data_IF_006426303209
#
_entry.id   IF_006426303209
#
_cell.length_a   1.000
_cell.length_b   1.000
_cell.length_c   1.000
_cell.angle_alpha   90.00
_cell.angle_beta   90.00
_cell.angle_gamma   90.00
#
_symmetry.space_group_name_H-M   'P 1'
#
loop_
_entity.id
_entity.type
_entity.pdbx_description
1 polymer ?
#
# COMPACT_ATOMS: atom_id res chain seq x y z
N UNK A 1 -12.67 -23.40 -63.47
CA UNK A 1 -12.27 -21.59 -63.84
C UNK A 1 -11.45 -21.02 -62.97
N UNK A 2 -10.34 -21.17 -62.55
CA UNK A 2 -9.33 -20.06 -61.22
C UNK A 2 -9.09 -19.37 -61.47
N UNK A 3 -9.72 -18.25 -60.93
CA UNK A 3 -9.75 -16.66 -60.95
C UNK A 3 -8.61 -16.72 -60.02
N UNK A 4 -7.32 -16.17 -60.09
CA UNK A 4 -6.31 -15.19 -60.57
C UNK A 4 -6.50 -14.08 -60.29
N UNK A 5 -6.84 -13.45 -58.79
CA UNK A 5 -6.44 -12.22 -58.69
C UNK A 5 -5.75 -11.67 -58.50
N UNK A 6 -4.89 -10.87 -59.77
CA UNK A 6 -3.62 -10.50 -59.65
C UNK A 6 -3.94 -9.43 -58.78
N UNK A 7 -3.84 -9.32 -57.41
CA UNK A 7 -3.38 -8.55 -56.64
C UNK A 7 -2.20 -7.39 -56.68
N UNK A 8 -2.03 -6.23 -56.78
CA UNK A 8 -1.24 -5.19 -57.38
C UNK A 8 0.06 -5.28 -56.12
N UNK A 9 0.57 -4.44 -56.81
CA UNK A 9 1.82 -4.69 -55.52
C UNK A 9 1.19 -3.65 -54.32
N UNK A 10 0.28 -2.67 -54.67
CA UNK A 10 0.02 -1.52 -53.52
C UNK A 10 -0.73 -2.41 -52.12
N UNK A 11 -1.79 -3.81 -53.15
CA UNK A 11 -2.43 -4.74 -51.72
C UNK A 11 -1.72 -5.31 -51.10
N UNK A 12 -0.36 -5.69 -51.25
CA UNK A 12 0.60 -6.64 -50.44
C UNK A 12 1.01 -5.36 -49.62
N UNK A 13 1.34 -4.22 -49.64
CA UNK A 13 1.72 -3.18 -48.80
C UNK A 13 1.01 -3.12 -47.97
N UNK A 14 -0.60 -2.60 -48.16
CA UNK A 14 -1.29 -2.27 -47.64
C UNK A 14 -1.78 -3.75 -46.49
N UNK A 15 -1.93 -4.45 -46.86
CA UNK A 15 -1.78 -5.94 -45.42
C UNK A 15 -0.91 -5.64 -45.29
N UNK A 16 0.67 -6.04 -45.48
CA UNK A 16 1.41 -6.07 -44.18
C UNK A 16 1.35 -4.79 -43.74
N UNK A 17 1.15 -4.13 -43.90
CA UNK A 17 1.06 -2.73 -42.90
C UNK A 17 -0.25 -3.40 -42.03
N UNK A 18 -1.21 -3.56 -42.52
CA UNK A 18 -2.24 -4.38 -41.53
C UNK A 18 -1.99 -5.21 -40.61
N UNK A 19 -0.90 -6.33 -40.98
CA UNK A 19 -0.65 -7.22 -40.16
C UNK A 19 0.47 -6.81 -39.18
N UNK A 20 1.29 -5.78 -39.72
CA UNK A 20 2.10 -4.81 -38.81
C UNK A 20 1.65 -4.52 -37.07
N UNK A 21 0.70 -3.56 -38.01
CA UNK A 21 -0.52 -2.73 -36.72
C UNK A 21 -1.08 -3.85 -35.71
N UNK A 22 -1.51 -5.28 -36.43
CA UNK A 22 -2.35 -5.99 -35.16
C UNK A 22 -1.23 -6.48 -34.65
N UNK A 23 0.12 -6.84 -35.06
CA UNK A 23 0.93 -7.15 -34.22
C UNK A 23 1.30 -6.54 -32.86
N UNK A 24 1.73 -5.34 -33.33
CA UNK A 24 2.21 -4.53 -32.90
C UNK A 24 0.97 -3.98 -31.36
N UNK A 25 -0.13 -4.22 -31.81
CA UNK A 25 -1.38 -4.36 -31.00
C UNK A 25 -1.39 -5.20 -30.14
N UNK A 26 -1.25 -6.28 -30.65
CA UNK A 26 -1.00 -7.77 -30.03
C UNK A 26 -0.53 -7.83 -28.57
N UNK A 27 1.28 -7.40 -29.49
CA UNK A 27 2.00 -7.26 -28.41
C UNK A 27 2.36 -6.17 -27.53
N UNK A 28 1.64 -4.95 -28.00
CA UNK A 28 1.56 -3.75 -27.08
C UNK A 28 0.84 -4.50 -25.53
N UNK A 29 -0.68 -5.11 -26.24
CA UNK A 29 -1.92 -5.52 -25.36
C UNK A 29 -1.49 -6.47 -24.72
N UNK A 30 -0.25 -8.04 -24.80
CA UNK A 30 0.26 -9.00 -24.39
C UNK A 30 1.46 -8.57 -23.41
N UNK A 31 2.13 -6.76 -23.65
CA UNK A 31 3.21 -6.56 -22.78
C UNK A 31 2.79 -5.80 -22.10
N UNK A 32 1.43 -4.73 -21.56
CA UNK A 32 0.85 -4.23 -20.90
C UNK A 32 0.00 -5.47 -19.85
N UNK A 33 -0.56 -6.34 -20.63
CA UNK A 33 -1.52 -7.54 -19.55
C UNK A 33 -0.35 -8.04 -19.01
N UNK A 34 0.26 -8.02 -19.57
CA UNK A 34 1.82 -9.33 -18.29
C UNK A 34 3.16 -8.17 -17.51
N UNK A 35 2.75 -7.19 -17.89
CA UNK A 35 3.37 -6.52 -16.79
C UNK A 35 2.95 -5.90 -15.89
N UNK A 36 1.29 -5.85 -16.07
CA UNK A 36 0.52 -5.31 -14.76
C UNK A 36 -0.68 -6.15 -14.01
N UNK A 37 -0.97 -7.32 -15.00
CA UNK A 37 -1.17 -8.44 -14.45
C UNK A 37 -0.13 -9.15 -13.53
N UNK A 38 0.04 -8.67 -12.41
CA UNK A 38 0.70 -10.05 -11.43
C UNK A 38 -0.98 -10.36 -10.92
N UNK A 39 -0.50 -11.61 -10.58
CA UNK A 39 -2.01 -12.53 -10.32
C UNK A 39 -1.86 -11.94 -8.89
N UNK A 40 -3.49 -11.53 -8.81
CA UNK A 40 -3.71 -10.76 -7.31
C UNK A 40 -3.66 -11.34 -5.95
N UNK A 41 -3.24 -12.88 -6.27
CA UNK A 41 -3.07 -13.75 -5.54
C UNK A 41 -1.82 -13.84 -4.92
N UNK A 42 -1.08 -13.84 -5.48
CA UNK A 42 0.57 -13.48 -4.92
C UNK A 42 1.19 -12.94 -4.53
N UNK A 43 0.34 -11.11 -4.38
CA UNK A 43 0.32 -10.17 -3.67
C UNK A 43 -0.74 -10.08 -2.46
N UNK A 44 -1.56 -10.83 -2.29
CA UNK A 44 -2.48 -11.19 -1.00
C UNK A 44 -1.57 -11.99 0.66
N UNK A 45 -1.06 -11.21 0.80
CA UNK A 45 -0.67 -11.87 2.54
C UNK A 45 -1.96 -11.90 3.27
N UNK A 46 -1.38 -12.61 4.21
CA UNK A 46 -1.91 -12.60 5.78
C UNK A 46 -1.28 -12.28 6.63
N UNK A 47 -1.37 -11.21 7.70
CA UNK A 47 -0.75 -10.76 8.42
C UNK A 47 -1.68 -10.12 9.74
N UNK A 48 -1.57 -11.29 10.23
CA UNK A 48 -1.58 -10.74 12.14
C UNK A 48 -1.04 -9.74 12.96
N UNK A 49 -1.79 -8.17 13.16
CA UNK A 49 -1.87 -6.66 13.15
C UNK A 49 -2.26 -6.74 14.64
N UNK A 50 -1.50 -6.66 15.74
CA UNK A 50 -1.39 -6.26 17.46
C UNK A 50 -1.02 -5.32 17.47
N UNK A 51 -1.63 -4.29 18.00
CA UNK A 51 -1.06 -2.74 17.79
C UNK A 51 -0.98 -2.53 19.46
N UNK A 52 -1.10 -3.66 20.57
CA UNK A 52 -0.64 -3.38 21.63
C UNK A 52 1.30 -3.28 22.16
N UNK A 53 1.66 -4.46 20.96
CA UNK A 53 2.86 -4.66 20.58
C UNK A 53 3.59 -3.35 20.35
N UNK A 54 3.03 -2.83 19.68
CA UNK A 54 3.66 -1.49 18.36
C UNK A 54 3.61 -0.43 19.59
N UNK A 55 2.18 -0.32 20.30
CA UNK A 55 2.05 0.79 21.23
C UNK A 55 3.27 1.07 22.50
N UNK A 56 3.85 0.28 23.33
CA UNK A 56 4.72 -0.08 23.67
C UNK A 56 6.15 0.83 23.04
N UNK A 57 6.32 0.56 21.84
CA UNK A 57 7.56 0.99 21.42
C UNK A 57 7.03 2.82 20.46
N UNK A 58 5.73 2.92 20.80
CA UNK A 58 5.89 4.89 20.00
C UNK A 58 5.81 5.67 21.54
N UNK A 59 6.59 6.91 20.95
CA UNK A 59 5.91 7.83 22.47
C UNK A 59 4.99 8.60 22.11
N UNK A 60 3.97 8.94 23.16
CA UNK A 60 2.80 9.58 23.48
C UNK A 60 2.95 10.53 22.73
N UNK A 61 2.07 10.36 21.42
CA UNK A 61 2.07 11.84 20.56
C UNK A 61 2.04 13.17 20.96
N UNK A 62 2.42 13.86 20.43
CA UNK A 62 2.44 15.50 20.70
C UNK A 62 0.94 16.05 20.72
N UNK A 63 0.36 15.55 19.36
CA UNK A 63 -0.91 16.17 18.71
C UNK A 63 -1.94 15.07 19.36
N UNK A 64 -3.13 15.35 19.23
CA UNK A 64 -4.51 14.53 19.71
C UNK A 64 -4.18 13.38 19.25
N UNK A 65 -4.20 13.22 17.62
CA UNK A 65 -3.77 12.18 16.99
C UNK A 65 -2.71 11.85 16.26
N UNK A 66 -1.82 10.82 16.43
CA UNK A 66 -0.81 11.01 15.52
C UNK A 66 -1.48 9.71 14.63
N UNK A 67 -1.13 9.63 13.36
CA UNK A 67 -1.20 8.65 12.39
C UNK A 67 0.09 8.49 11.47
N UNK A 68 0.75 6.81 12.09
CA UNK A 68 1.85 6.29 11.57
C UNK A 68 1.42 5.54 10.40
N UNK A 69 1.81 6.00 9.31
CA UNK A 69 2.03 5.06 7.91
C UNK A 69 3.16 4.55 7.72
N UNK A 70 3.32 3.07 7.60
CA UNK A 70 4.35 1.99 7.17
C UNK A 70 4.41 1.96 5.79
N UNK A 71 5.19 2.30 5.27
CA UNK A 71 5.86 2.72 3.56
C UNK A 71 6.78 1.82 3.78
N UNK A 72 6.76 1.00 2.50
CA UNK A 72 7.58 0.30 1.84
C UNK A 72 7.83 0.13 -0.03
N UNK A 73 8.89 0.90 -0.21
CA UNK A 73 9.15 1.15 -1.81
C UNK A 73 9.31 -0.27 -2.39
N UNK A 74 9.67 -1.01 -1.99
CA UNK A 74 9.73 -2.45 -2.64
C UNK A 74 8.55 -3.74 -2.60
N UNK A 75 7.33 -2.93 -1.54
CA UNK A 75 6.25 -3.49 -1.68
C UNK A 75 5.53 -2.92 -3.30
N UNK A 76 5.02 -4.11 -4.01
CA UNK A 76 4.00 -3.17 -4.85
C UNK A 76 3.02 -2.71 -4.78
N UNK A 77 2.47 -3.25 -3.49
CA UNK A 77 0.49 -2.50 -2.81
C UNK A 77 1.20 -1.24 -2.91
N UNK A 78 1.87 -0.84 -2.56
CA UNK A 78 2.42 0.55 -1.91
C UNK A 78 2.14 1.82 -2.75
N UNK A 79 2.46 0.89 -4.25
CA UNK A 79 2.26 2.38 -5.37
C UNK A 79 0.65 2.79 -5.77
N UNK A 80 -0.50 1.87 -4.89
CA UNK A 80 -1.68 1.40 -5.43
C UNK A 80 -2.16 2.39 -4.66
N UNK A 81 -1.58 2.34 -3.08
CA UNK A 81 -2.12 2.98 -2.23
C UNK A 81 -1.83 4.02 -1.49
N UNK A 82 -0.66 4.41 -2.01
CA UNK A 82 0.07 5.95 -1.84
C UNK A 82 -0.65 7.10 -2.19
N UNK A 83 -1.33 7.07 -3.34
CA UNK A 83 -2.67 7.90 -3.72
C UNK A 83 -4.23 8.14 -2.52
N UNK A 84 -4.14 7.16 -2.02
CA UNK A 84 -5.02 7.09 -1.33
C UNK A 84 -4.76 7.66 0.62
N UNK A 85 -3.32 7.38 0.89
CA UNK A 85 -2.96 8.13 1.77
C UNK A 85 -2.50 9.51 1.81
N UNK A 86 -2.38 9.89 0.58
CA UNK A 86 -1.91 11.35 0.35
C UNK A 86 -2.86 12.03 0.52
N UNK A 87 -4.39 11.27 -0.27
CA UNK A 87 -5.75 12.45 -0.20
C UNK A 87 -6.37 12.45 1.41
N UNK A 88 -6.46 11.22 2.23
CA UNK A 88 -6.88 11.26 3.16
C UNK A 88 -5.52 11.83 4.09
N UNK A 89 -4.71 12.00 4.14
CA UNK A 89 -3.21 12.76 4.84
C UNK A 89 -4.26 14.31 5.06
N UNK A 90 -4.77 14.85 3.83
CA UNK A 90 -4.50 16.29 3.41
C UNK A 90 -5.96 16.35 3.87
N UNK A 91 -7.19 15.48 3.87
CA UNK A 91 -8.60 15.33 4.14
C UNK A 91 -8.41 15.73 5.84
N UNK A 92 -7.65 15.07 6.49
CA UNK A 92 -7.51 15.14 7.98
C UNK A 92 -6.59 16.19 8.73
N UNK A 93 -5.65 16.73 7.76
CA UNK A 93 -4.55 17.77 8.23
C UNK A 93 -5.44 18.85 9.14
N UNK A 94 -5.16 18.73 10.24
CA UNK A 94 -5.12 19.84 11.46
C UNK A 94 -3.86 19.81 12.31
N UNK A 95 -3.96 20.80 13.32
CA UNK A 95 -3.05 21.12 14.41
C UNK A 95 -3.46 19.85 15.28
N UNK A 96 -4.19 19.03 15.71
CA UNK A 96 -4.41 17.95 16.37
C UNK A 96 -4.09 16.53 15.43
N UNK A 97 -4.08 16.50 14.43
CA UNK A 97 -3.40 15.66 13.59
C UNK A 97 -2.39 15.68 12.80
N UNK A 98 -1.54 14.78 13.84
CA UNK A 98 -0.40 14.28 12.69
C UNK A 98 -0.05 13.23 12.37
N UNK A 99 1.05 13.59 10.60
CA UNK A 99 1.37 11.95 9.85
C UNK A 99 2.83 11.80 9.97
N UNK A 100 2.94 10.63 10.70
CA UNK A 100 4.26 9.71 10.74
C UNK A 100 4.49 9.04 9.42
N UNK A 101 5.69 9.44 8.64
CA UNK A 101 5.68 7.97 7.69
C UNK A 101 7.23 6.87 8.04
N UNK A 102 6.85 5.34 8.29
CA UNK A 102 8.07 5.02 8.40
C UNK A 102 8.56 4.13 7.61
N UNK A 103 9.84 4.23 6.96
CA UNK A 103 10.16 3.38 6.45
C UNK A 103 11.44 2.23 6.40
N UNK A 104 11.35 0.88 5.83
CA UNK A 104 12.82 -0.01 6.31
C UNK A 104 13.95 0.18 6.45
N UNK A 105 14.57 1.43 5.73
CA UNK A 105 15.87 1.25 5.66
C UNK A 105 15.90 2.71 5.30
N UNK A 106 16.84 4.04 4.76
CA UNK A 106 17.32 5.26 5.04
C UNK A 106 17.27 5.28 3.79
N UNK A 107 17.44 4.53 2.78
CA UNK A 107 17.43 4.77 1.39
C UNK A 107 16.00 5.28 0.60
N UNK A 108 15.23 4.97 1.35
CA UNK A 108 14.07 4.98 0.71
C UNK A 108 13.48 6.45 1.62
N UNK A 109 14.05 7.38 2.57
CA UNK A 109 13.81 8.25 3.05
C UNK A 109 13.74 10.01 1.79
N UNK A 110 14.19 9.79 1.05
CA UNK A 110 13.96 10.65 -0.05
C UNK A 110 13.20 10.59 -0.97
N UNK A 111 12.41 9.60 -1.16
CA UNK A 111 11.34 8.67 -1.88
C UNK A 111 9.71 9.58 -0.97
N UNK A 112 10.11 9.16 0.20
CA UNK A 112 9.08 9.25 1.00
C UNK A 112 8.62 10.48 1.39
N UNK A 113 9.90 11.51 1.58
CA UNK A 113 9.95 12.91 1.35
C UNK A 113 9.43 14.10 0.37
N UNK A 114 9.58 13.23 -0.88
CA UNK A 114 8.53 13.90 -2.06
C UNK A 114 7.21 13.66 -1.89
N UNK A 115 7.02 12.20 -1.62
CA UNK A 115 5.60 11.95 -1.68
C UNK A 115 4.30 12.19 -0.43
N UNK A 116 5.24 12.75 0.62
CA UNK A 116 4.49 13.04 2.03
C UNK A 116 5.48 14.28 3.00
N UNK A 117 5.19 15.62 1.76
CA UNK A 117 6.24 16.66 2.19
C UNK A 117 6.00 17.02 3.53
N UNK A 118 4.67 16.76 4.17
CA UNK A 118 4.72 17.63 5.67
C UNK A 118 4.42 16.68 6.26
N UNK A 119 5.00 15.38 6.41
CA UNK A 119 4.69 14.68 7.06
C UNK A 119 6.20 14.51 8.05
N UNK A 120 5.88 14.13 9.35
CA UNK A 120 8.00 13.29 9.92
C UNK A 120 8.17 12.03 9.05
N UNK A 121 8.93 11.82 8.67
CA UNK A 121 9.57 10.69 8.21
C UNK A 121 10.85 10.40 9.04
N UNK A 122 10.78 8.97 9.42
CA UNK A 122 11.93 8.22 9.76
C UNK A 122 12.22 6.84 9.55
N UNK A 123 13.41 6.32 10.10
CA UNK A 123 13.36 4.69 9.55
C UNK A 123 12.76 3.60 10.98
N UNK A 124 12.19 3.14 10.71
CA UNK A 124 11.70 1.79 11.25
C UNK A 124 12.69 1.56 11.99
N UNK A 125 12.62 0.98 13.34
CA UNK A 125 13.41 0.42 14.78
C UNK A 125 13.25 -1.47 14.51
N UNK A 126 13.18 -2.29 15.00
CA UNK A 126 12.72 -3.51 15.34
C UNK A 126 11.80 -3.52 15.52
N UNK A 127 11.62 -2.80 17.22
CA UNK A 127 10.53 -2.63 18.13
C UNK A 127 9.31 -1.53 17.56
N UNK A 128 9.27 -0.70 16.13
CA UNK A 128 7.97 -0.23 16.05
C UNK A 128 8.22 -0.69 14.71
N UNK A 129 8.60 -1.35 14.01
CA UNK A 129 8.15 -2.14 12.73
C UNK A 129 7.02 -3.24 12.67
N UNK A 130 5.81 -3.04 11.64
CA UNK A 130 4.64 -3.53 11.34
C UNK A 130 5.04 -5.06 10.97
N UNK A 131 4.29 -6.14 11.29
CA UNK A 131 3.23 -6.06 10.83
C UNK A 131 3.81 -6.96 8.64
N UNK A 132 2.75 -6.25 7.84
CA UNK A 132 3.22 -6.09 6.69
C UNK A 132 3.48 -4.54 6.69
N UNK A 133 3.25 -4.28 5.14
CA UNK A 133 3.20 -2.85 4.48
C UNK A 133 2.89 -3.40 3.15
N UNK A 134 1.45 -2.26 3.13
CA UNK A 134 1.47 -1.07 3.23
C UNK A 134 0.63 -1.08 4.14
N UNK A 135 0.66 -0.35 5.55
CA UNK A 135 0.14 -0.16 6.69
C UNK A 135 -0.05 1.33 7.79
N UNK A 136 -1.49 1.21 8.36
CA UNK A 136 -1.13 2.26 9.36
C UNK A 136 -1.44 1.77 10.86
N UNK A 137 -0.79 2.58 11.69
CA UNK A 137 -1.13 2.30 13.44
C UNK A 137 -1.68 3.71 13.52
N UNK A 138 -3.03 4.03 14.14
CA UNK A 138 -3.24 5.30 14.41
C UNK A 138 -3.35 5.44 16.33
N UNK A 139 -2.48 6.51 16.72
CA UNK A 139 -2.29 6.40 18.11
C UNK A 139 -3.38 8.06 18.45
N UNK A 140 -3.46 7.81 19.89
CA UNK A 140 -4.89 8.63 20.31
C UNK A 140 -3.53 9.02 21.55
N UNK A 141 -3.53 10.51 21.74
CA UNK A 141 -2.79 10.95 22.87
C UNK A 141 -3.27 10.28 24.27
N UNK A 142 -4.76 10.60 24.27
CA UNK A 142 -5.22 9.77 25.99
C UNK A 142 -5.52 8.12 25.28
N UNK A 143 -5.83 7.60 24.54
CA UNK A 143 -6.21 5.96 24.77
C UNK A 143 -5.08 5.24 23.79
N UNK A 144 -4.08 5.95 23.33
CA UNK A 144 -2.71 5.02 22.91
C UNK A 144 -3.34 4.95 22.01
N UNK A 145 -2.57 3.57 21.11
CA UNK A 145 -3.15 3.01 19.87
C UNK A 145 -4.31 2.32 19.94
N UNK A 146 -5.16 3.08 18.72
CA UNK A 146 -6.09 2.55 18.52
C UNK A 146 -6.62 1.32 17.36
N UNK A 147 -5.82 1.69 16.49
CA UNK A 147 -5.66 0.51 15.35
C UNK A 147 -4.38 0.38 14.86
N UNK A 148 -4.36 -1.01 14.44
CA UNK A 148 -3.05 -1.28 13.39
C UNK A 148 -3.50 -2.08 12.64
N UNK A 149 -3.32 -1.74 11.27
CA UNK A 149 -4.03 -2.62 10.00
C UNK A 149 -3.78 -1.75 8.48
N UNK A 150 -4.35 -2.78 7.44
CA UNK A 150 -4.05 -2.32 6.52
C UNK A 150 -5.14 -0.79 6.02
N UNK A 151 -5.16 0.25 5.35
CA UNK A 151 -6.06 1.15 4.72
C UNK A 151 -7.08 0.96 4.31
N UNK A 152 -7.44 0.22 3.85
CA UNK A 152 -9.26 -0.71 3.07
C UNK A 152 -9.05 -1.86 3.25
N UNK A 153 -10.27 -2.13 2.93
CA UNK A 153 -11.08 -3.43 2.99
C UNK A 153 -10.54 -3.80 1.84
N UNK A 154 -10.18 -5.33 1.81
CA UNK A 154 -10.18 -6.17 0.56
C UNK A 154 -8.80 -6.52 -0.34
N UNK A 155 -8.73 -7.14 -1.48
CA UNK A 155 -7.43 -7.31 -1.80
C UNK A 155 -7.21 -6.27 -2.63
N UNK A 156 -7.28 -5.59 -3.05
CA UNK A 156 -7.23 -4.20 -3.78
C UNK A 156 -6.61 -3.15 -3.52
N UNK A 157 -5.82 -2.50 -2.93
CA UNK A 157 -4.84 -1.84 -2.47
C UNK A 157 -5.62 -0.26 -2.81
N UNK A 158 -7.01 0.29 -3.09
CA UNK A 158 -6.96 1.39 -2.79
C UNK A 158 -8.49 1.61 -2.59
N UNK A 159 -9.03 2.99 -1.97
CA UNK A 159 -10.36 3.32 -1.44
C UNK A 159 -11.09 2.93 -1.84
N UNK A 160 -11.39 2.02 -3.19
CA UNK A 160 -12.72 2.09 -3.58
C UNK A 160 -13.89 0.79 -2.39
N UNK A 161 -13.22 0.23 -1.99
CA UNK A 161 -13.74 -0.94 -1.29
C UNK A 161 -13.95 -0.05 0.34
N UNK A 162 -13.29 0.74 0.30
CA UNK A 162 -13.84 1.86 1.57
C UNK A 162 -12.21 2.03 2.92
N UNK A 163 -12.67 2.47 3.76
CA UNK A 163 -11.43 2.89 4.24
C UNK A 163 -11.28 3.10 5.57
N UNK A 164 -10.57 2.24 6.26
CA UNK A 164 -11.34 1.51 7.70
C UNK A 164 -10.29 2.59 8.68
N UNK A 165 -9.32 3.56 8.49
CA UNK A 165 -8.36 4.50 8.55
C UNK A 165 -9.34 6.08 8.98
N UNK A 166 -9.72 6.38 7.73
CA UNK A 166 -11.00 7.11 8.03
C UNK A 166 -11.89 6.95 9.12
N UNK A 167 -12.50 5.91 8.80
CA UNK A 167 -13.89 5.58 10.05
C UNK A 167 -13.25 5.65 11.35
N UNK A 168 -12.03 5.07 11.73
CA UNK A 168 -11.01 5.13 12.88
C UNK A 168 -11.11 6.69 13.69
N UNK A 169 -10.49 7.76 12.56
CA UNK A 169 -10.13 8.74 12.60
C UNK A 169 -11.54 9.60 13.60
N UNK A 170 -13.00 9.36 12.42
CA UNK A 170 -13.95 9.82 12.50
C UNK A 170 -14.23 9.79 13.72
N UNK A 171 -14.14 8.50 14.25
CA UNK A 171 -14.71 8.00 15.41
C UNK A 171 -14.32 8.29 16.91
N UNK A 172 -12.48 8.53 16.64
CA UNK A 172 -11.82 9.59 17.72
C UNK A 172 -11.95 10.84 18.03
N UNK A 173 -12.30 11.41 16.97
CA UNK A 173 -12.67 12.88 16.33
C UNK A 173 -14.04 13.26 17.25
N UNK A 174 -14.81 12.26 16.95
CA UNK A 174 -16.27 12.51 17.49
C UNK A 174 -16.05 12.11 19.42
N UNK A 175 -15.09 11.90 19.61
CA UNK A 175 -15.17 11.17 21.36
C UNK A 175 -15.36 9.62 21.45
N UNK A 176 -15.53 8.72 20.43
CA UNK A 176 -16.02 7.45 20.46
C UNK A 176 -14.47 6.70 20.39
N UNK A 177 -14.29 5.47 21.48
CA UNK A 177 -13.18 5.05 21.79
C UNK A 177 -13.50 3.75 20.42
N UNK A 178 -12.02 3.90 20.16
CA UNK A 178 -12.01 2.50 18.69
C UNK A 178 -11.55 1.37 19.98
N UNK A 179 -11.84 0.51 20.58
CA UNK A 179 -10.77 -1.02 20.89
C UNK A 179 -10.57 -2.03 19.85
N UNK A 180 -9.65 -1.68 19.28
CA UNK A 180 -9.16 -3.10 18.57
C UNK A 180 -7.91 -3.64 18.09
N UNK A 181 -7.54 -3.84 19.34
CA UNK A 181 -6.40 -4.88 19.76
C UNK A 181 -5.68 -5.44 18.22
N UNK A 182 -6.61 -6.25 18.02
CA UNK A 182 -6.20 -7.43 17.10
C UNK A 182 -6.69 -7.37 15.38
N UNK A 183 -6.30 -7.44 14.50
CA UNK A 183 -6.53 -7.22 13.62
C UNK A 183 -6.39 -7.92 12.41
N UNK A 184 -6.98 -9.50 12.10
CA UNK A 184 -6.37 -10.28 10.41
C UNK A 184 -6.62 -9.82 9.57
N UNK A 185 -5.62 -9.34 9.14
CA UNK A 185 -5.81 -8.98 7.52
C UNK A 185 -5.62 -9.71 6.36
N UNK A 186 -6.26 -10.53 5.06
CA UNK A 186 -6.19 -10.25 4.14
C UNK A 186 -6.17 -9.59 3.05
N UNK A 187 -4.99 -9.29 2.24
CA UNK A 187 -5.26 -8.19 1.72
C UNK A 187 -3.51 -8.00 0.78
N UNK A 188 -3.73 -6.86 0.06
CA UNK A 188 -2.49 -6.63 -0.83
C UNK A 188 -1.48 -5.91 0.25
N UNK A 189 -0.36 -6.81 0.82
CA UNK A 189 0.37 -6.48 2.14
C UNK A 189 1.33 -7.28 1.56
N UNK A 190 3.09 -6.76 2.17
CA UNK A 190 4.02 -7.20 1.77
C UNK A 190 4.53 -7.73 3.19
N UNK A 191 5.31 -8.85 3.73
CA UNK A 191 5.83 -8.70 4.88
C UNK A 191 7.02 -7.82 5.27
N UNK A 192 6.59 -7.21 6.04
CA UNK A 192 8.15 -6.05 6.46
C UNK A 192 9.04 -6.64 6.37
N UNK A 193 9.77 -6.06 5.40
CA UNK A 193 11.86 -6.31 5.13
C UNK A 193 12.38 -6.40 6.55
N UNK A 194 13.00 -7.53 6.75
CA UNK A 194 13.57 -7.54 7.60
C UNK A 194 13.18 -8.12 9.21
N UNK A 195 11.77 -8.71 8.93
CA UNK A 195 11.52 -9.70 10.00
C UNK A 195 11.77 -11.51 10.25
N UNK A 196 12.20 -11.96 8.93
CA UNK A 196 12.70 -12.94 8.54
C UNK A 196 14.01 -13.61 9.40
N UNK A 197 15.05 -12.52 9.90
CA UNK A 197 16.05 -12.74 11.04
C UNK A 197 15.00 -13.33 12.53
N UNK A 198 14.01 -12.91 12.72
CA UNK A 198 13.34 -13.19 13.94
C UNK A 198 12.02 -14.41 14.10
N UNK A 199 11.94 -14.47 12.23
CA UNK A 199 10.69 -15.52 12.43
C UNK A 199 11.47 -17.09 12.08
N UNK A 200 12.95 -17.16 11.50
CA UNK A 200 13.56 -17.62 11.53
C UNK A 200 14.32 -18.23 12.81
N UNK A 201 14.18 -17.45 14.25
CA UNK A 201 14.44 -18.11 15.60
C UNK A 201 13.19 -18.73 16.39
N UNK A 202 12.83 -19.47 16.03
CA UNK A 202 11.41 -20.49 16.39
C UNK A 202 10.66 -20.24 17.56
N UNK A 203 10.08 -19.63 17.62
CA UNK A 203 8.98 -19.87 18.65
C UNK A 203 7.43 -20.19 17.60
N UNK A 204 7.07 -21.43 17.44
CA UNK A 204 6.04 -22.05 17.42
C UNK A 204 5.61 -23.87 17.71
N UNK A 205 6.09 -23.82 19.12
CA UNK A 205 5.71 -25.12 19.24
C UNK A 205 5.25 -24.75 20.24
#
# INVERSE_FOLDING_TARGET
MRSTLSYSPRFWLSLALVIIWMIAMGFAFWWFQLRWYQPLEDLTGDALFDSTRLQASQTRPDAALEIVHFYDGNCPCTRFNTPHVQALSQQYRSDDVRLRVLVPSADQLDKVRQLFPHAEHAVATPQNAPPASPSALVISRELGAQYLGPWSPGAVCNARSGDYVAQVLDQLLTGKRHEQTFQLARGCLCPWPNRLSLAQAGVFQ
#
